data_IF_602508798880
#
_entry.id   IF_602508798880
#
_cell.length_a   1.000
_cell.length_b   1.000
_cell.length_c   1.000
_cell.angle_alpha   90.00
_cell.angle_beta   90.00
_cell.angle_gamma   90.00
#
_symmetry.space_group_name_H-M   'P 1'
#
loop_
_entity.id
_entity.type
_entity.pdbx_description
1 polymer ?
#
# COMPACT_ATOMS: atom_id res chain seq x y z
N UNK A 1 -19.59 -5.59 -10.21
CA UNK A 1 -19.18 -4.61 -11.14
C UNK A 1 -17.66 -4.30 -11.80
N UNK A 2 -16.63 -4.49 -10.84
CA UNK A 2 -15.35 -4.51 -10.76
C UNK A 2 -14.65 -5.28 -11.95
N UNK A 3 -14.92 -6.53 -11.70
CA UNK A 3 -14.23 -7.90 -12.47
C UNK A 3 -14.89 -7.86 -13.92
N UNK A 4 -16.16 -7.10 -14.69
CA UNK A 4 -16.49 -6.98 -15.76
C UNK A 4 -15.74 -5.61 -16.12
N UNK A 5 -15.42 -4.96 -16.01
CA UNK A 5 -14.54 -3.35 -16.11
C UNK A 5 -13.30 -4.41 -16.51
N UNK A 6 -12.95 -5.41 -15.62
CA UNK A 6 -11.35 -5.90 -15.85
C UNK A 6 -11.38 -6.77 -17.27
N UNK A 7 -12.33 -7.58 -17.03
CA UNK A 7 -12.74 -8.52 -18.32
C UNK A 7 -13.18 -7.76 -19.15
N UNK A 8 -13.76 -6.61 -19.69
CA UNK A 8 -13.81 -5.70 -20.63
C UNK A 8 -12.74 -5.01 -21.47
N UNK A 9 -11.59 -4.68 -20.79
CA UNK A 9 -10.48 -3.84 -21.21
C UNK A 9 -9.82 -5.12 -21.66
N UNK A 10 -9.83 -6.45 -21.22
CA UNK A 10 -8.71 -7.44 -21.44
C UNK A 10 -9.65 -7.65 -22.90
N UNK A 11 -10.40 -7.78 -23.25
CA UNK A 11 -11.65 -8.28 -24.67
C UNK A 11 -11.27 -7.23 -25.45
N UNK A 12 -11.50 -5.72 -25.23
CA UNK A 12 -11.30 -4.68 -26.35
C UNK A 12 -9.63 -4.81 -26.49
N UNK A 13 -8.90 -5.22 -25.46
CA UNK A 13 -7.39 -5.28 -25.97
C UNK A 13 -7.64 -6.54 -27.30
N UNK A 14 -8.00 -7.70 -27.02
CA UNK A 14 -7.72 -8.67 -27.78
C UNK A 14 -8.39 -8.59 -28.78
N UNK A 15 -9.95 -7.95 -29.27
CA UNK A 15 -10.10 -7.78 -30.23
C UNK A 15 -9.96 -6.83 -31.47
N UNK A 16 -8.93 -5.88 -30.83
CA UNK A 16 -8.40 -4.95 -31.39
C UNK A 16 -6.94 -5.22 -32.14
N UNK A 17 -6.23 -6.47 -31.21
CA UNK A 17 -5.08 -7.28 -31.35
C UNK A 17 -5.91 -8.10 -32.69
N UNK A 18 -7.13 -8.58 -32.62
CA UNK A 18 -7.39 -9.54 -33.93
C UNK A 18 -7.85 -8.73 -35.43
N UNK A 19 -8.30 -7.72 -34.88
CA UNK A 19 -8.80 -6.26 -35.97
C UNK A 19 -7.21 -6.15 -36.57
N UNK A 20 -6.13 -6.15 -36.01
CA UNK A 20 -4.83 -5.34 -36.64
C UNK A 20 -4.50 -6.77 -37.63
N UNK A 21 -3.99 -8.08 -37.21
CA UNK A 21 -4.12 -9.06 -37.89
C UNK A 21 -5.30 -9.61 -38.89
N UNK A 22 -5.96 -8.83 -39.03
CA UNK A 22 -7.13 -9.82 -39.69
C UNK A 22 -7.23 -10.08 -41.04
N UNK A 23 -5.89 -9.57 -41.58
CA UNK A 23 -5.00 -10.19 -43.21
C UNK A 23 -4.11 -11.30 -42.54
N UNK A 24 -3.45 -11.55 -41.57
CA UNK A 24 -2.76 -12.43 -41.58
C UNK A 24 -3.13 -13.85 -41.04
N UNK A 25 -2.18 -14.87 -40.98
CA UNK A 25 -2.16 -16.28 -40.95
C UNK A 25 -3.13 -16.37 -39.34
N UNK A 26 -3.38 -17.76 -39.07
CA UNK A 26 -3.99 -17.89 -37.56
C UNK A 26 -3.61 -17.83 -36.47
N UNK A 27 -2.13 -17.73 -37.20
CA UNK A 27 -1.10 -18.17 -35.82
C UNK A 27 -0.74 -16.69 -35.48
N UNK A 28 -0.48 -15.60 -36.04
CA UNK A 28 0.13 -14.64 -36.31
C UNK A 28 -1.62 -13.29 -35.42
N UNK A 29 -2.53 -14.21 -35.52
CA UNK A 29 -3.95 -13.40 -35.18
C UNK A 29 -3.89 -14.14 -33.77
N UNK A 30 -3.40 -14.91 -33.72
CA UNK A 30 -3.62 -15.62 -31.70
C UNK A 30 -2.49 -14.65 -30.96
N UNK A 31 -1.41 -14.62 -31.55
CA UNK A 31 0.01 -13.66 -31.15
C UNK A 31 -0.59 -12.16 -30.77
N UNK A 32 -1.33 -11.65 -32.06
CA UNK A 32 -1.87 -10.52 -31.89
C UNK A 32 -2.70 -10.40 -30.90
N UNK A 33 -4.00 -11.14 -30.83
CA UNK A 33 -5.06 -11.09 -29.51
C UNK A 33 -4.24 -10.95 -28.04
N UNK A 34 -3.13 -11.81 -27.52
CA UNK A 34 -2.34 -11.83 -27.13
C UNK A 34 -1.52 -10.76 -26.70
N UNK A 35 -0.69 -10.29 -27.03
CA UNK A 35 -0.15 -9.14 -27.47
C UNK A 35 -1.31 -7.82 -26.86
N UNK A 36 -2.35 -7.64 -27.51
CA UNK A 36 -3.38 -6.64 -27.22
C UNK A 36 -4.11 -6.96 -25.62
N UNK A 37 -4.08 -8.18 -25.35
CA UNK A 37 -4.60 -8.76 -24.00
C UNK A 37 -3.47 -7.89 -23.21
N UNK A 38 -2.18 -8.33 -23.05
CA UNK A 38 -1.04 -7.95 -22.44
C UNK A 38 -1.11 -6.63 -22.25
N UNK A 39 -1.27 -5.36 -23.18
CA UNK A 39 -1.50 -4.13 -23.17
C UNK A 39 -3.06 -3.60 -22.39
N UNK A 40 -3.75 -4.76 -22.51
CA UNK A 40 -5.01 -3.96 -21.56
C UNK A 40 -5.31 -4.13 -20.11
N UNK A 41 -4.24 -5.34 -19.54
CA UNK A 41 -4.43 -5.67 -18.38
C UNK A 41 -3.20 -4.53 -17.58
N UNK A 42 -2.17 -4.02 -18.01
CA UNK A 42 -1.87 -2.84 -16.90
C UNK A 42 -3.04 -1.79 -16.67
N UNK A 43 -3.60 -1.33 -17.96
CA UNK A 43 -4.76 0.12 -18.07
C UNK A 43 -5.83 -1.22 -16.89
N UNK A 44 -6.96 -2.22 -16.92
CA UNK A 44 -7.76 -2.57 -16.57
C UNK A 44 -7.62 -2.61 -15.25
N UNK A 45 -6.37 -3.30 -14.56
CA UNK A 45 -5.74 -3.50 -13.47
C UNK A 45 -5.85 -2.44 -12.75
N UNK A 46 -4.90 -1.36 -12.97
CA UNK A 46 -4.93 0.01 -12.37
C UNK A 46 -5.89 0.11 -11.64
N UNK A 47 -7.29 0.75 -13.20
CA UNK A 47 -8.49 1.22 -12.89
C UNK A 47 -8.82 0.13 -12.20
N UNK A 48 -9.39 -1.06 -11.83
CA UNK A 48 -9.72 -2.10 -11.19
C UNK A 48 -8.93 -2.16 -9.79
N UNK A 49 -8.10 -1.53 -9.85
CA UNK A 49 -7.06 -1.58 -8.19
C UNK A 49 -7.70 -0.50 -6.89
N UNK A 50 -8.18 0.81 -8.31
CA UNK A 50 -8.37 2.04 -7.43
C UNK A 50 -9.56 1.93 -6.02
N UNK A 51 -10.35 1.07 -6.26
CA UNK A 51 -11.21 1.41 -4.76
C UNK A 51 -10.80 0.36 -4.06
N UNK A 52 -9.37 -0.86 -3.98
CA UNK A 52 -9.20 -1.61 -3.34
C UNK A 52 -8.22 -1.05 -2.22
N UNK A 53 -7.43 -0.13 -2.58
CA UNK A 53 -6.40 0.75 -1.87
C UNK A 53 -7.08 1.96 -0.94
N UNK A 54 -8.19 2.56 -0.93
CA UNK A 54 -9.25 2.63 0.01
C UNK A 54 -9.69 2.14 1.36
N UNK A 55 -10.22 0.43 0.77
CA UNK A 55 -10.61 -0.28 1.60
C UNK A 55 -9.58 -0.53 2.65
N UNK A 56 -8.01 -1.43 2.17
CA UNK A 56 -7.10 -1.16 2.57
C UNK A 56 -6.74 -0.27 3.71
N UNK A 57 -6.94 0.96 3.34
CA UNK A 57 -6.67 2.17 4.47
C UNK A 57 -7.86 2.46 5.65
N UNK A 58 -9.05 2.09 5.27
CA UNK A 58 -9.66 2.51 6.05
C UNK A 58 -9.83 1.49 7.07
N UNK A 59 -9.40 0.41 6.81
CA UNK A 59 -9.41 -0.99 7.64
C UNK A 59 -8.30 -0.65 8.75
N UNK A 60 -7.47 -0.74 8.10
CA UNK A 60 -6.01 -0.21 8.66
C UNK A 60 -6.39 0.92 9.81
N UNK A 61 -7.21 2.07 9.45
CA UNK A 61 -7.42 3.03 10.51
C UNK A 61 -8.57 3.04 11.18
N UNK A 62 -9.22 2.20 10.81
CA UNK A 62 -10.22 1.66 12.36
C UNK A 62 -9.84 1.06 13.51
N UNK A 63 -8.92 0.14 13.61
CA UNK A 63 -8.50 -0.53 14.39
C UNK A 63 -7.33 -0.23 15.40
N UNK A 64 -7.34 1.20 14.69
CA UNK A 64 -6.11 2.16 15.17
C UNK A 64 -7.08 3.04 15.47
N UNK A 65 -7.69 3.50 17.07
CA UNK A 65 -7.75 4.67 17.23
C UNK A 65 -7.24 6.35 17.27
N UNK A 66 -7.73 7.08 16.40
CA UNK A 66 -6.21 7.76 15.66
C UNK A 66 -5.91 9.25 16.57
N UNK A 67 -5.03 9.26 16.61
CA UNK A 67 -4.25 10.12 18.02
C UNK A 67 -4.11 9.40 19.08
N UNK A 68 -4.25 8.04 19.78
CA UNK A 68 -3.16 7.66 20.66
C UNK A 68 -1.98 7.43 21.05
N UNK A 69 -1.54 7.51 19.78
CA UNK A 69 0.24 8.11 19.52
C UNK A 69 0.93 6.35 19.94
N UNK A 70 -0.07 5.07 19.79
CA UNK A 70 0.21 3.46 19.96
C UNK A 70 0.51 3.13 18.66
N UNK A 71 -0.13 3.64 17.15
CA UNK A 71 -0.05 2.92 16.32
C UNK A 71 1.69 2.99 15.43
N UNK A 72 1.75 2.41 14.33
CA UNK A 72 3.28 2.68 13.77
C UNK A 72 3.29 3.61 13.04
N UNK A 73 2.13 4.17 12.95
CA UNK A 73 2.44 5.23 11.72
C UNK A 73 2.48 6.91 13.04
N UNK A 74 1.69 6.91 14.04
CA UNK A 74 1.79 7.83 14.94
C UNK A 74 3.28 7.77 15.68
N UNK A 75 3.66 6.73 15.95
CA UNK A 75 5.06 6.31 16.73
C UNK A 75 5.93 6.76 15.44
N UNK A 76 6.40 6.62 14.13
CA UNK A 76 6.91 7.15 13.31
C UNK A 76 6.51 8.73 13.03
N UNK A 77 5.66 9.52 12.91
CA UNK A 77 5.43 11.01 12.84
C UNK A 77 5.87 11.34 14.15
N UNK A 78 5.79 11.06 15.47
CA UNK A 78 6.25 11.66 16.87
C UNK A 78 7.26 10.79 16.99
N UNK A 79 7.87 10.38 16.46
CA UNK A 79 9.87 9.75 16.70
C UNK A 79 10.49 10.50 17.22
N UNK A 80 10.80 11.95 16.49
CA UNK A 80 11.48 12.99 17.28
C UNK A 80 11.26 13.55 18.74
N UNK A 81 10.14 13.45 18.70
CA UNK A 81 9.75 13.70 20.39
C UNK A 81 9.90 12.06 21.16
N UNK A 82 9.30 11.45 21.26
CA UNK A 82 9.02 9.91 21.91
C UNK A 82 10.17 8.99 21.57
N UNK A 83 10.98 9.41 20.15
CA UNK A 83 12.13 7.94 20.04
C UNK A 83 11.62 7.14 19.88
N UNK A 84 10.16 6.62 18.98
CA UNK A 84 9.24 5.20 18.78
C UNK A 84 9.02 4.55 20.34
N UNK A 85 8.47 5.32 21.56
CA UNK A 85 8.06 5.27 22.32
C UNK A 85 6.50 5.42 22.38
N UNK A 86 5.37 5.11 22.83
CA UNK A 86 3.97 5.38 22.69
C UNK A 86 4.41 6.92 24.14
N UNK A 87 3.05 7.64 24.14
CA UNK A 87 3.30 8.69 24.83
C UNK A 87 3.21 7.99 26.41
N UNK A 88 4.07 8.64 27.13
CA UNK A 88 4.60 8.73 28.49
C UNK A 88 5.04 7.20 29.00
N UNK A 89 5.24 6.19 28.22
CA UNK A 89 5.89 5.53 28.39
C UNK A 89 7.64 5.53 27.65
N UNK A 90 8.33 6.44 27.57
CA UNK A 90 9.59 6.49 27.81
C UNK A 90 10.50 6.45 28.87
N UNK A 91 11.47 5.31 28.41
CA UNK A 91 12.19 5.05 29.59
C UNK A 91 13.13 6.43 30.02
N UNK A 92 13.32 6.37 31.32
CA UNK A 92 14.12 7.72 31.61
C UNK A 92 15.59 7.52 31.39
N UNK A 93 16.23 8.61 30.40
CA UNK A 93 17.02 8.86 29.55
C UNK A 93 18.41 8.55 30.28
N UNK A 94 18.27 8.71 31.56
CA UNK A 94 19.41 9.19 32.47
C UNK A 94 19.84 7.36 32.95
N UNK A 95 21.03 7.04 33.19
CA UNK A 95 21.87 5.86 33.68
C UNK A 95 21.38 6.13 35.28
N UNK A 96 21.10 4.60 35.43
CA UNK A 96 20.60 4.46 37.46
C UNK A 96 21.24 5.03 38.25
N UNK A 97 22.51 5.63 38.13
CA UNK A 97 23.66 6.04 38.93
C UNK A 97 23.99 7.73 38.18
N UNK A 98 23.06 8.08 38.00
CA UNK A 98 23.27 9.79 37.03
C UNK A 98 22.47 10.68 37.87
N UNK A 99 21.23 9.86 38.32
CA UNK A 99 20.04 10.79 38.92
C UNK A 99 20.42 12.21 39.79
N UNK A 100 19.94 13.12 39.85
CA UNK A 100 20.56 14.08 40.85
C UNK A 100 20.04 13.92 42.47
N UNK A 101 19.22 12.49 42.77
CA UNK A 101 18.78 12.33 43.74
C UNK A 101 19.06 11.38 44.07
N UNK A 102 20.05 10.69 43.87
CA UNK A 102 20.74 9.63 43.55
C UNK A 102 21.26 9.58 45.73
N UNK A 103 21.50 8.06 46.21
CA UNK A 103 21.26 8.22 47.79
C UNK A 103 22.90 9.06 48.17
N UNK A 104 23.82 8.37 46.79
CA UNK A 104 25.20 8.68 46.96
C UNK A 104 25.99 10.12 46.42
N UNK A 105 24.99 10.92 45.86
CA UNK A 105 25.27 12.15 45.40
C UNK A 105 24.88 13.32 46.26
N UNK A 106 23.76 12.92 47.78
CA UNK A 106 23.20 13.75 48.55
C UNK A 106 23.82 14.46 49.72
N UNK A 107 25.65 14.01 49.45
CA UNK A 107 26.64 14.04 50.46
C UNK A 107 26.82 15.68 50.65
#
# INVERSE_FOLDING_TARGET
MRKFIFIGFIGLGALIGLLAAANSDWNTRLAMMGVGALFGWPIGGALASIGKKEWQRLERDENSLPGIGTTPKDLAANYWRDKGHPPFMKPSEVEPDQHMFDPDRLG
#
